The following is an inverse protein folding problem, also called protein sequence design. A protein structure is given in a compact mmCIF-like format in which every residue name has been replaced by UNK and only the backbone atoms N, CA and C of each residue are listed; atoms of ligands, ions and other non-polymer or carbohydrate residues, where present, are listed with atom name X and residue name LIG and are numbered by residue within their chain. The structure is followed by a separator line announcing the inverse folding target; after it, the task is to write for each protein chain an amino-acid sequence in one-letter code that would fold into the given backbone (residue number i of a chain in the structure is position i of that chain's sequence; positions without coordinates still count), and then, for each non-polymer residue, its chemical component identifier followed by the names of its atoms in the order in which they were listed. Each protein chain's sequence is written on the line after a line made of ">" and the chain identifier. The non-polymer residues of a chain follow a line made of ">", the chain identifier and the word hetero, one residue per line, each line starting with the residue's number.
data_IF_088052392442
#
_entry.id   IF_088052392442
#
_cell.length_a   1.000
_cell.length_b   1.000
_cell.length_c   1.000
_cell.angle_alpha   90.00
_cell.angle_beta   90.00
_cell.angle_gamma   90.00
#
_symmetry.space_group_name_H-M   'P 1'
#
loop_
_entity.id
_entity.type
_entity.pdbx_description
1 polymer ?
#
# COMPACT_ATOMS: atom_id res chain seq x y z
N UNK A 1 33.68 -19.32 0.60
CA UNK A 1 33.58 -18.33 -0.04
C UNK A 1 32.38 -18.24 -0.85
N UNK A 2 32.19 -18.40 -1.96
CA UNK A 2 31.57 -18.79 -3.16
C UNK A 2 30.25 -19.30 -2.91
N UNK A 3 30.24 -19.79 -2.49
CA UNK A 3 28.65 -20.91 -2.02
C UNK A 3 28.03 -20.31 -1.06
N UNK A 4 28.42 -19.57 0.24
CA UNK A 4 28.00 -18.59 1.01
C UNK A 4 27.43 -17.63 0.25
N UNK A 5 28.22 -16.94 -0.40
CA UNK A 5 27.50 -15.37 -0.99
C UNK A 5 26.33 -16.11 -1.97
N UNK A 6 26.66 -16.55 -2.60
CA UNK A 6 25.22 -17.52 -3.20
C UNK A 6 24.42 -17.60 -2.51
N UNK A 7 24.18 -17.97 -1.67
CA UNK A 7 23.26 -18.87 -0.64
C UNK A 7 22.60 -16.96 -0.08
N UNK A 8 23.20 -16.36 -0.25
CA UNK A 8 23.25 -14.86 0.96
C UNK A 8 22.52 -13.89 -0.08
N UNK A 9 22.80 -14.01 -1.21
CA UNK A 9 21.94 -13.38 -2.22
C UNK A 9 21.16 -14.08 -2.92
N UNK A 10 21.01 -15.55 -2.69
CA UNK A 10 19.77 -16.08 -2.98
C UNK A 10 18.52 -15.71 -1.99
N UNK A 11 18.54 -15.63 -0.46
CA UNK A 11 18.44 -15.54 0.46
C UNK A 11 17.08 -13.85 0.30
N UNK A 12 18.37 -12.84 -0.34
CA UNK A 12 17.96 -12.18 -0.59
C UNK A 12 17.03 -11.15 -1.55
N UNK A 13 17.45 -11.99 -2.64
CA UNK A 13 16.37 -11.69 -3.95
C UNK A 13 15.22 -12.80 -3.58
N UNK A 14 15.30 -13.72 -2.76
CA UNK A 14 13.59 -14.44 -2.05
C UNK A 14 13.01 -13.24 -1.22
N UNK A 15 13.57 -12.82 -0.46
CA UNK A 15 13.14 -12.03 0.73
C UNK A 15 12.36 -10.27 -0.27
N UNK A 16 13.23 -10.16 -1.27
CA UNK A 16 12.93 -8.76 -2.42
C UNK A 16 11.41 -9.05 -3.09
N UNK A 17 11.52 -10.62 -3.76
CA UNK A 17 10.45 -11.08 -4.37
C UNK A 17 9.06 -11.09 -3.60
N UNK A 18 9.31 -11.58 -1.83
CA UNK A 18 8.01 -11.30 -1.17
C UNK A 18 7.45 -10.28 -0.72
N UNK A 19 8.54 -9.30 -0.77
CA UNK A 19 7.85 -7.96 -0.56
C UNK A 19 8.10 -7.06 -1.94
N UNK A 20 8.22 -7.90 -3.00
CA UNK A 20 7.08 -7.37 -4.37
C UNK A 20 5.96 -7.68 -4.38
N UNK A 21 5.64 -8.76 -3.93
CA UNK A 21 4.39 -9.74 -4.36
C UNK A 21 3.67 -8.70 -3.13
N UNK A 22 4.17 -8.74 -1.69
CA UNK A 22 2.97 -7.73 -0.89
C UNK A 22 2.59 -6.53 -1.65
N UNK A 23 3.57 -5.70 -1.75
CA UNK A 23 3.21 -4.45 -2.49
C UNK A 23 2.51 -4.48 -3.78
N UNK A 24 2.26 -5.32 -4.82
CA UNK A 24 1.60 -5.95 -5.69
C UNK A 24 0.10 -6.59 -4.94
N UNK A 25 -0.21 -7.40 -3.53
CA UNK A 25 -1.26 -7.18 -3.05
C UNK A 25 -2.01 -6.02 -2.74
N UNK A 26 -1.06 -4.90 -2.09
CA UNK A 26 -1.87 -3.66 -1.47
C UNK A 26 -2.07 -2.72 -2.35
N UNK A 27 -1.24 -2.81 -3.30
CA UNK A 27 -1.55 -2.01 -4.34
C UNK A 27 -2.80 -2.67 -5.44
N UNK A 28 -2.82 -3.85 -5.21
CA UNK A 28 -4.66 -4.12 -6.08
C UNK A 28 -6.10 -4.46 -4.99
N UNK A 29 -5.68 -4.06 -3.94
CA UNK A 29 -6.40 -3.93 -2.61
C UNK A 29 -7.00 -2.15 -2.76
N UNK A 30 -5.95 -1.23 -3.24
CA UNK A 30 -6.44 0.18 -2.93
C UNK A 30 -6.52 0.62 -4.65
N UNK A 31 -6.51 0.36 -5.52
CA UNK A 31 -7.02 0.10 -6.61
C UNK A 31 -8.40 -0.40 -6.72
N UNK A 32 -8.54 -0.95 -6.04
CA UNK A 32 -10.23 -1.65 -5.73
C UNK A 32 -10.80 -1.00 -5.03
N UNK A 33 -10.42 0.07 -4.27
CA UNK A 33 -10.89 0.99 -3.19
C UNK A 33 -10.82 0.64 -2.04
N UNK A 34 -10.31 -0.80 -1.43
CA UNK A 34 -9.79 -0.86 -0.29
C UNK A 34 -8.78 -0.44 0.18
N UNK A 35 -8.69 0.10 1.93
CA UNK A 35 -7.38 0.05 2.96
C UNK A 35 -6.21 -0.94 2.21
N UNK A 36 -4.82 -0.90 2.32
CA UNK A 36 -3.88 -1.52 2.30
C UNK A 36 -3.88 -2.42 3.66
N UNK A 37 -3.12 -3.64 3.29
CA UNK A 37 -3.50 -4.24 4.56
C UNK A 37 -1.72 -4.70 5.33
N UNK A 38 -0.79 -4.77 4.07
CA UNK A 38 0.52 -4.87 5.24
C UNK A 38 1.46 -3.30 5.21
N UNK A 39 1.02 -2.72 4.31
CA UNK A 39 1.24 -1.11 4.36
C UNK A 39 1.33 -0.66 6.20
N UNK A 40 2.42 0.50 6.26
CA UNK A 40 2.13 0.63 7.87
C UNK A 40 1.69 2.13 7.69
N UNK A 41 0.71 2.22 8.54
CA UNK A 41 -0.20 3.74 8.66
C UNK A 41 0.92 4.37 9.29
N UNK A 42 1.32 5.51 9.03
CA UNK A 42 2.05 6.52 9.69
C UNK A 42 1.60 8.09 10.13
N UNK A 43 0.91 8.67 9.38
CA UNK A 43 0.20 9.86 9.37
C UNK A 43 -1.44 9.50 9.08
N UNK A 44 -2.32 9.54 9.73
CA UNK A 44 -3.87 9.23 9.97
C UNK A 44 -4.71 9.84 10.20
N UNK A 45 -5.71 10.62 9.73
CA UNK A 45 -7.08 11.28 10.35
C UNK A 45 -7.40 10.29 11.11
N UNK A 46 -8.34 10.59 12.05
CA UNK A 46 -9.32 10.32 12.95
C UNK A 46 -10.50 9.79 12.20
N UNK A 47 -10.12 9.17 10.74
CA UNK A 47 -12.07 8.70 10.58
C UNK A 47 -11.88 7.29 10.20
N UNK A 48 -10.62 6.80 10.86
CA UNK A 48 -10.20 5.15 11.33
C UNK A 48 -9.70 4.42 10.07
N UNK A 49 -9.32 5.56 9.29
CA UNK A 49 -8.56 4.93 8.36
C UNK A 49 -8.21 5.83 6.75
N UNK A 50 -8.29 7.54 6.73
CA UNK A 50 -7.70 7.91 5.67
C UNK A 50 -6.12 8.49 6.30
N UNK A 51 -5.08 8.56 5.87
CA UNK A 51 -3.66 8.73 5.99
C UNK A 51 -2.75 8.45 4.64
N UNK A 52 -1.93 8.19 5.39
CA UNK A 52 -0.63 7.79 4.46
C UNK A 52 0.09 6.25 5.21
N UNK A 53 -0.21 5.44 4.29
CA UNK A 53 0.42 4.15 4.48
C UNK A 53 1.67 3.61 3.58
N UNK A 54 2.66 2.98 4.30
CA UNK A 54 4.06 2.93 3.43
C UNK A 54 4.56 1.28 4.08
N UNK A 55 4.76 1.18 2.51
CA UNK A 55 5.62 -0.68 2.66
C UNK A 55 7.23 -0.13 2.07
N UNK A 56 7.20 -1.36 1.58
CA UNK A 56 8.83 -1.27 1.42
C UNK A 56 8.94 -1.03 0.01
N UNK A 57 9.65 0.33 -0.05
CA UNK A 57 9.33 1.00 -1.63
C UNK A 57 8.46 2.12 -2.04
N UNK A 58 7.49 1.27 -1.41
CA UNK A 58 6.11 2.33 -1.90
C UNK A 58 5.42 2.73 -1.07
N UNK A 59 4.27 3.87 -0.93
CA UNK A 59 3.20 4.30 0.20
C UNK A 59 1.64 4.78 -0.94
N UNK A 60 0.83 5.17 0.13
CA UNK A 60 0.00 5.32 -0.29
C UNK A 60 -0.59 6.70 0.55
N UNK A 61 -1.35 7.35 -0.12
CA UNK A 61 -2.17 8.49 0.48
C UNK A 61 -3.58 8.42 0.62
N UNK A 62 -4.23 7.71 1.19
CA UNK A 62 -5.64 7.64 0.55
C UNK A 62 -6.34 8.44 1.83
N UNK A 63 -7.82 8.44 1.12
CA UNK A 63 -9.06 9.31 1.75
C UNK A 63 -10.19 8.01 1.50
N UNK A 64 -10.89 8.75 2.71
CA UNK A 64 -12.16 7.48 2.42
C UNK A 64 -13.21 7.48 3.39
N UNK A 65 -14.32 6.72 3.68
CA UNK A 65 -15.24 7.28 4.09
C UNK A 65 -15.03 5.21 5.14
N UNK A 66 -14.58 5.93 6.24
CA UNK A 66 -14.56 4.64 7.06
C UNK A 66 -15.30 4.95 8.50
N UNK A 67 -16.03 5.61 8.85
CA UNK A 67 -16.28 5.57 10.01
C UNK A 67 -18.01 4.81 9.73
N UNK A 68 -18.65 4.06 11.13
CA UNK A 68 -20.10 2.91 10.91
C UNK A 68 -21.06 3.81 10.04
N UNK A 69 -20.84 5.27 10.63
CA UNK A 69 -22.16 5.89 9.78
C UNK A 69 -22.21 6.28 7.86
N UNK A 70 -20.88 6.16 7.77
CA UNK A 70 -20.76 6.24 6.07
C UNK A 70 -21.68 5.09 5.15
N UNK A 71 -22.53 5.77 4.62
CA UNK A 71 -22.94 5.02 3.37
C UNK A 71 -22.57 4.41 2.58
N UNK A 72 -21.20 4.77 2.10
CA UNK A 72 -20.47 4.03 1.02
C UNK A 72 -19.12 3.87 1.75
N UNK A 73 -19.02 2.78 2.34
CA UNK A 73 -17.69 2.67 3.06
C UNK A 73 -16.72 2.48 2.50
N UNK A 74 -15.36 2.80 2.17
CA UNK A 74 -14.25 2.20 1.77
C UNK A 74 -12.97 3.43 1.05
N UNK A 75 -12.07 3.56 0.37
CA UNK A 75 -11.32 4.63 -0.15
C UNK A 75 -12.15 4.81 -0.90
N UNK A 76 -12.31 6.24 -1.39
CA UNK A 76 -12.59 7.15 -1.90
C UNK A 76 -11.05 7.66 -3.20
N UNK A 77 -10.14 8.47 -2.43
CA UNK A 77 -9.20 8.47 -3.09
C UNK A 77 -8.26 7.86 -2.96
N UNK A 78 -7.26 7.84 -4.10
CA UNK A 78 -6.05 7.29 -3.56
C UNK A 78 -4.53 8.22 -4.43
N UNK A 79 -3.24 8.12 -3.94
CA UNK A 79 -2.65 8.13 -4.04
C UNK A 79 -1.28 7.52 -4.14
N UNK A 80 -0.87 6.51 -5.29
CA UNK A 80 0.02 5.82 -5.45
C UNK A 80 1.43 6.43 -5.55
N UNK A 81 2.55 5.95 -4.54
CA UNK A 81 3.63 6.36 -4.85
C UNK A 81 4.72 5.33 -4.99
N UNK A 82 5.66 5.25 -6.01
CA UNK A 82 6.63 4.25 -5.19
C UNK A 82 8.06 5.04 -6.12
N UNK A 83 9.11 4.59 -4.89
CA UNK A 83 10.54 5.63 -4.45
C UNK A 83 10.22 6.87 -4.32
N UNK A 84 9.29 7.29 -3.84
CA UNK A 84 8.71 8.86 -3.82
C UNK A 84 7.91 9.35 -5.07
N UNK A 85 7.51 8.38 -5.79
CA UNK A 85 7.03 9.48 -7.20
C UNK A 85 6.30 9.00 -7.29
N UNK A 86 4.91 9.81 -7.32
CA UNK A 86 3.85 9.42 -8.53
C UNK A 86 3.32 8.66 -9.26
N UNK A 87 2.54 7.59 -9.01
CA UNK A 87 3.19 6.55 -10.21
C UNK A 87 1.63 6.38 -10.50
N UNK A 88 0.41 6.83 -9.73
CA UNK A 88 -1.32 6.73 -10.66
C UNK A 88 -1.91 7.46 -9.18
N UNK A 89 -2.80 7.80 -9.20
CA UNK A 89 -4.38 7.89 -8.54
C UNK A 89 -5.57 8.11 -9.05
N UNK A 90 -6.19 7.44 -7.98
CA UNK A 90 -7.59 6.72 -8.45
C UNK A 90 -8.79 7.56 -7.24
N UNK A 91 -9.91 7.96 -8.03
CA UNK A 91 -11.07 8.47 -7.60
C UNK A 91 -12.23 7.12 -7.72
N UNK A 92 -12.87 7.35 -6.45
CA UNK A 92 -13.85 6.78 -6.81
C UNK A 92 -15.76 7.40 -6.68
N UNK A 93 -16.15 7.13 -8.32
CA UNK A 93 -17.61 7.79 -8.36
C UNK A 93 -18.52 7.68 -7.93
N UNK A 94 -18.38 6.76 -6.99
CA UNK A 94 -19.97 6.57 -5.67
C UNK A 94 -20.06 8.19 -4.80
N UNK A 95 -20.57 8.31 -5.51
CA UNK A 95 -21.31 9.42 -4.60
C UNK A 95 -22.87 9.52 -4.99
#
# INVERSE_FOLDING_TARGET
>A
MKKLTKIILAIFITVALLWGIIGVIDYSLVKGFEKPRFAIPTVTYDDGGSGTYHGLWYSFQIEGNFMPEDEQPGVTYYEYYLFGKLIKTGTTNNG
#
